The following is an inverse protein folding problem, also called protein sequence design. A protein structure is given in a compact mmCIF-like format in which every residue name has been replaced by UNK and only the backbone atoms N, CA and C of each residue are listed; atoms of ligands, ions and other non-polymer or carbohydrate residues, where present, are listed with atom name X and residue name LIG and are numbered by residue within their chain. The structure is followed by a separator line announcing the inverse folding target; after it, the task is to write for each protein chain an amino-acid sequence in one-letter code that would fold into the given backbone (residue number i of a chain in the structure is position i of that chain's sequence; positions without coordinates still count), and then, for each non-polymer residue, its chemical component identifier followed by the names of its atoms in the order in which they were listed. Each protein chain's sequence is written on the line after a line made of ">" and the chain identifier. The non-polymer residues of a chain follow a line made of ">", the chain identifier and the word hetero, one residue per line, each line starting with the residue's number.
data_IF_701635851675
#
_entry.id   IF_701635851675
#
_cell.length_a   1.000
_cell.length_b   1.000
_cell.length_c   1.000
_cell.angle_alpha   90.00
_cell.angle_beta   90.00
_cell.angle_gamma   90.00
#
_symmetry.space_group_name_H-M   'P 1'
#
loop_
_entity.id
_entity.type
_entity.pdbx_description
1 polymer ?
#
# COMPACT_ATOMS: atom_id res chain seq x y z
N UNK A 1 14.42 8.74 -13.72
CA UNK A 1 13.00 8.91 -13.99
C UNK A 1 12.69 7.66 -12.56
N UNK A 2 11.58 8.47 -11.80
CA UNK A 2 10.82 7.37 -10.35
C UNK A 2 10.44 5.74 -10.82
N UNK A 3 10.33 5.56 -11.68
CA UNK A 3 10.59 4.25 -12.48
C UNK A 3 11.38 3.26 -12.82
N UNK A 4 12.36 3.91 -12.38
CA UNK A 4 14.00 3.45 -12.61
C UNK A 4 14.35 3.06 -10.75
N UNK A 5 14.42 4.09 -10.05
CA UNK A 5 14.51 3.85 -8.71
C UNK A 5 13.53 2.80 -7.90
N UNK A 6 12.06 2.33 -8.62
CA UNK A 6 11.24 1.95 -8.04
C UNK A 6 11.63 0.10 -8.44
N UNK A 7 12.11 0.40 -9.67
CA UNK A 7 12.76 -1.14 -10.54
C UNK A 7 14.11 -1.56 -9.74
N UNK A 8 14.93 -0.52 -9.12
CA UNK A 8 15.71 -0.70 -8.56
C UNK A 8 15.63 -1.30 -7.52
N UNK A 9 14.58 -1.51 -6.56
CA UNK A 9 13.98 -2.09 -5.69
C UNK A 9 13.54 -3.16 -5.70
N UNK A 10 12.43 -3.26 -6.39
CA UNK A 10 12.44 -4.27 -6.77
C UNK A 10 12.98 -5.70 -7.38
N UNK A 11 13.87 -4.92 -7.89
CA UNK A 11 15.44 -6.27 -8.70
C UNK A 11 16.65 -5.86 -7.45
N UNK A 12 16.58 -5.88 -6.52
CA UNK A 12 17.30 -6.30 -5.16
C UNK A 12 17.33 -7.61 -4.47
N UNK A 13 18.45 -7.62 -4.14
CA UNK A 13 18.68 -9.05 -3.42
C UNK A 13 17.73 -9.34 -2.50
N UNK A 14 17.19 -9.04 -1.89
CA UNK A 14 16.46 -8.96 -0.71
C UNK A 14 15.49 -10.21 -0.73
N UNK A 15 15.47 -11.22 -0.01
CA UNK A 15 14.43 -12.46 -0.40
C UNK A 15 13.06 -12.06 0.12
N UNK A 16 13.09 -11.20 1.09
CA UNK A 16 11.46 -10.81 1.27
C UNK A 16 11.18 -9.36 1.18
N UNK A 17 10.54 -8.84 0.29
CA UNK A 17 10.40 -7.51 -0.04
C UNK A 17 9.01 -7.16 -0.45
N UNK A 18 8.43 -5.99 0.11
CA UNK A 18 7.59 -5.10 -0.22
C UNK A 18 7.73 -3.99 -0.39
N UNK A 19 7.44 -3.73 -1.51
CA UNK A 19 7.29 -2.51 -2.40
C UNK A 19 5.42 -1.70 -2.17
N UNK A 20 5.67 -0.98 -1.32
CA UNK A 20 3.97 -0.75 -1.03
C UNK A 20 3.57 1.14 -1.97
N UNK A 21 2.76 1.51 -2.53
CA UNK A 21 2.39 2.28 -3.33
C UNK A 21 1.50 2.44 -3.47
N UNK A 22 0.67 3.77 -3.56
CA UNK A 22 -0.49 3.85 -4.70
C UNK A 22 -0.56 3.00 -5.83
N UNK A 23 -1.90 2.94 -6.09
CA UNK A 23 -2.28 3.09 -7.82
C UNK A 23 -1.43 3.85 -8.80
N UNK A 24 -0.53 3.02 -9.78
CA UNK A 24 0.20 3.68 -10.43
C UNK A 24 -0.80 4.56 -11.46
N UNK A 25 0.06 5.81 -11.56
CA UNK A 25 -0.59 6.53 -13.01
C UNK A 25 -0.49 5.28 -14.52
N UNK A 26 -0.88 6.19 -16.00
CA UNK A 26 -0.71 4.67 -16.63
C UNK A 26 0.38 5.06 -17.36
N UNK A 27 1.38 6.25 -17.18
CA UNK A 27 2.82 5.94 -17.88
C UNK A 27 3.68 5.34 -16.88
N UNK A 28 3.76 4.68 -15.51
CA UNK A 28 4.36 4.93 -14.94
C UNK A 28 4.01 2.60 -14.89
N UNK A 29 2.68 2.82 -15.37
CA UNK A 29 2.48 1.00 -15.48
C UNK A 29 3.00 0.42 -16.92
N UNK A 30 3.42 1.12 -17.82
CA UNK A 30 4.08 0.88 -18.80
C UNK A 30 5.99 0.36 -18.34
N UNK A 31 6.10 0.97 -17.51
CA UNK A 31 7.56 0.40 -17.00
C UNK A 31 8.03 -0.29 -15.59
N UNK A 32 6.87 -0.31 -14.81
CA UNK A 32 6.60 -1.52 -13.87
C UNK A 32 5.60 -2.33 -13.80
N UNK A 33 6.21 -3.77 -13.59
CA UNK A 33 5.33 -5.00 -13.47
C UNK A 33 3.93 -4.97 -12.83
N UNK A 34 3.37 -5.32 -13.24
CA UNK A 34 2.00 -5.67 -11.93
C UNK A 34 1.61 -5.73 -10.84
N UNK A 35 0.92 -4.90 -10.02
CA UNK A 35 1.12 -5.44 -8.28
C UNK A 35 1.00 -6.66 -8.02
N UNK A 36 0.90 -7.04 -7.52
CA UNK A 36 1.12 -8.71 -6.50
C UNK A 36 -0.65 -8.44 -6.06
N UNK A 37 -1.13 -7.37 -4.67
CA UNK A 37 -1.93 -7.68 -4.54
C UNK A 37 -2.63 -5.93 -4.27
N UNK A 38 -3.97 -5.68 -4.14
CA UNK A 38 -4.61 -4.42 -4.06
C UNK A 38 -5.13 -4.60 -2.38
N UNK A 39 -4.76 -3.59 -1.38
CA UNK A 39 -5.30 -3.22 0.14
C UNK A 39 -6.06 -2.54 0.56
N UNK A 40 -6.55 -2.18 1.38
CA UNK A 40 -7.22 -0.92 1.86
C UNK A 40 -7.29 -0.73 3.37
N UNK A 41 -6.98 0.39 3.75
CA UNK A 41 -7.26 0.54 5.24
C UNK A 41 -7.77 -0.28 6.07
N UNK A 42 -9.33 -0.18 5.84
CA UNK A 42 -10.36 -0.70 6.38
C UNK A 42 -10.66 -2.35 6.53
N UNK A 43 -9.65 -3.04 5.75
CA UNK A 43 -9.37 -4.33 5.49
C UNK A 43 -8.85 -4.79 7.10
N UNK A 44 -8.08 -3.81 8.00
CA UNK A 44 -6.95 -4.44 9.08
C UNK A 44 -7.99 -3.32 10.38
N UNK A 45 -8.59 -2.12 10.57
CA UNK A 45 -9.13 -1.78 11.11
C UNK A 45 -9.67 -0.07 11.08
N UNK A 46 -8.69 0.44 10.18
CA UNK A 46 -8.30 1.81 9.64
C UNK A 46 -9.86 2.10 8.91
N UNK A 47 -10.94 3.15 9.63
CA UNK A 47 -12.01 3.37 9.00
C UNK A 47 -11.82 4.07 7.71
N UNK A 48 -11.32 3.85 6.67
CA UNK A 48 -10.47 4.39 5.61
C UNK A 48 -10.80 3.88 4.04
N UNK A 49 -10.96 4.68 3.01
CA UNK A 49 -10.33 3.99 1.75
C UNK A 49 -9.05 4.37 1.28
N UNK A 50 -8.30 3.56 0.83
CA UNK A 50 -6.99 4.58 0.42
C UNK A 50 -6.28 3.15 -0.19
N UNK A 51 -7.00 2.94 -1.95
CA UNK A 51 -6.03 1.86 -2.74
C UNK A 51 -5.05 1.67 -2.58
N UNK A 52 -4.53 0.91 -2.15
CA UNK A 52 -2.37 0.65 -1.95
C UNK A 52 -2.33 -0.78 -2.69
N UNK A 53 -1.31 -0.46 -3.46
CA UNK A 53 -0.65 -1.80 -4.03
C UNK A 53 0.36 -2.46 -3.32
N UNK A 54 0.81 -3.28 -3.49
CA UNK A 54 1.75 -3.99 -3.10
C UNK A 54 2.53 -4.49 -4.19
N UNK A 55 3.64 -4.54 -3.87
CA UNK A 55 4.81 -5.52 -4.70
C UNK A 55 5.32 -6.24 -4.13
N UNK A 56 5.35 -7.52 -3.82
CA UNK A 56 6.07 -8.89 -3.04
C UNK A 56 7.43 -9.60 -4.00
N UNK A 57 8.03 -9.78 -3.17
CA UNK A 57 9.11 -10.96 -3.48
C UNK A 57 9.14 -12.10 -2.07
N UNK A 58 8.96 -13.18 -2.32
CA UNK A 58 9.10 -14.06 -0.91
C UNK A 58 8.18 -13.82 0.07
N UNK A 59 7.31 -12.62 -0.20
CA UNK A 59 6.35 -12.85 1.38
C UNK A 59 4.71 -13.09 0.75
N UNK A 60 4.28 -13.70 1.44
CA UNK A 60 2.72 -14.08 0.81
C UNK A 60 1.91 -13.00 1.06
N UNK A 61 0.89 -13.04 0.51
CA UNK A 61 -0.62 -11.82 0.43
C UNK A 61 -0.68 -11.44 1.99
N UNK A 62 -1.06 -9.86 1.99
CA UNK A 62 -1.68 -9.61 3.43
C UNK A 62 -2.82 -9.67 3.66
N UNK A 63 -3.22 -10.73 4.17
CA UNK A 63 -4.56 -11.36 4.75
C UNK A 63 -5.18 -10.31 5.43
N UNK A 64 -6.62 -10.14 4.83
CA UNK A 64 -7.71 -9.23 5.39
C UNK A 64 -7.84 -9.68 7.22
N UNK A 65 -7.65 -8.34 7.53
CA UNK A 65 -8.04 -9.38 9.24
C UNK A 65 -9.26 -8.62 10.15
N UNK A 66 -9.49 -7.73 9.42
CA UNK A 66 -11.17 -6.93 9.27
C UNK A 66 -11.93 -6.94 8.31
N UNK A 67 -13.44 -6.68 8.67
CA UNK A 67 -14.44 -6.95 8.19
C UNK A 67 -15.24 -5.63 8.54
N UNK A 68 -15.49 -4.59 7.83
CA UNK A 68 -16.05 -3.18 8.49
C UNK A 68 -17.24 -2.61 7.25
N UNK A 69 -18.45 -2.56 7.66
CA UNK A 69 -19.78 -2.47 6.95
C UNK A 69 -19.64 -0.88 5.66
N UNK A 70 -19.79 -0.95 4.71
CA UNK A 70 -19.75 -0.19 3.71
C UNK A 70 -19.74 1.31 4.28
N UNK A 71 -21.35 1.49 5.35
CA UNK A 71 -21.56 2.76 5.78
C UNK A 71 -20.47 3.26 6.60
N UNK A 72 -19.58 2.47 7.09
CA UNK A 72 -18.51 3.16 7.98
C UNK A 72 -17.28 3.70 7.78
N UNK A 73 -16.64 3.00 6.29
CA UNK A 73 -15.52 3.41 5.18
C UNK A 73 -15.99 4.98 5.13
N UNK A 74 -14.63 5.68 5.46
CA UNK A 74 -14.43 7.37 4.88
C UNK A 74 -13.65 7.29 3.64
N UNK A 75 -13.73 8.07 3.11
CA UNK A 75 -12.88 9.12 1.97
C UNK A 75 -12.54 9.50 1.56
N UNK A 76 -11.83 9.97 3.34
CA UNK A 76 -11.23 11.83 3.61
C UNK A 76 -10.17 11.89 2.52
N UNK A 77 -9.19 11.20 2.38
CA UNK A 77 -7.99 11.02 1.60
C UNK A 77 -8.51 12.04 0.36
N UNK A 78 -9.34 10.78 -0.46
CA UNK A 78 -9.81 11.23 -1.55
C UNK A 78 -10.23 12.67 -1.81
N UNK A 79 -11.47 12.92 -0.75
CA UNK A 79 -11.63 14.09 -0.73
C UNK A 79 -11.09 15.33 0.02
N UNK A 80 -9.83 15.30 0.42
CA UNK A 80 -9.49 16.00 0.97
C UNK A 80 -8.61 17.54 -0.02
N UNK A 81 -9.02 18.83 0.32
CA UNK A 81 -9.16 19.89 -0.89
C UNK A 81 -7.12 20.04 -0.69
N UNK A 82 -7.00 20.81 -2.00
CA UNK A 82 -5.54 21.47 -1.69
C UNK A 82 -5.34 22.23 -0.83
N UNK A 83 -4.12 22.10 -0.14
CA UNK A 83 -3.57 22.80 0.74
C UNK A 83 -2.06 22.35 0.72
N UNK A 84 -0.65 23.20 1.29
CA UNK A 84 0.71 23.00 1.53
C UNK A 84 0.73 21.59 1.88
N UNK A 85 -0.36 21.17 2.79
CA UNK A 85 0.10 19.74 3.66
C UNK A 85 -0.39 18.72 2.93
N UNK A 86 -1.37 18.71 2.23
CA UNK A 86 -2.12 17.65 1.04
C UNK A 86 -1.11 16.24 1.11
N UNK A 87 -0.11 16.87 0.27
CA UNK A 87 1.04 15.55 0.04
C UNK A 87 1.48 15.03 1.08
N UNK A 88 1.39 15.34 2.10
CA UNK A 88 2.60 14.77 3.32
C UNK A 88 1.70 14.03 3.82
N UNK A 89 -0.33 14.84 4.22
CA UNK A 89 -0.99 13.99 4.97
C UNK A 89 -1.59 12.67 3.99
N UNK A 90 -1.47 12.58 2.40
CA UNK A 90 -1.66 11.74 1.89
C UNK A 90 -0.61 10.65 1.82
N UNK A 91 0.44 10.67 2.08
CA UNK A 91 1.30 10.10 2.02
C UNK A 91 1.95 9.25 3.11
N UNK A 92 1.31 9.60 4.40
CA UNK A 92 1.11 8.67 5.68
C UNK A 92 0.57 7.71 5.45
N UNK A 93 0.97 6.47 6.00
CA UNK A 93 0.92 4.64 6.05
C UNK A 93 -0.61 4.96 7.02
N UNK A 94 -1.08 3.77 7.19
CA UNK A 94 -2.13 3.89 8.22
C UNK A 94 -2.12 2.88 9.08
N UNK A 95 -1.47 2.95 10.38
CA UNK A 95 -1.24 2.36 11.72
C UNK A 95 -1.55 0.99 11.37
N UNK A 96 -3.06 0.24 10.95
CA UNK A 96 -3.48 -0.64 11.51
C UNK A 96 -2.94 -1.39 9.75
N UNK A 97 -2.67 -0.94 8.72
CA UNK A 97 -2.16 -1.83 7.54
C UNK A 97 -0.39 -2.24 7.81
N UNK A 98 -0.05 -1.43 9.19
CA UNK A 98 1.79 -1.29 9.33
C UNK A 98 1.70 -2.70 10.42
N UNK A 99 0.81 -2.48 11.28
CA UNK A 99 0.75 -3.65 12.35
C UNK A 99 -0.07 -4.97 12.11
N UNK A 100 -0.54 -5.40 10.60
CA UNK A 100 -0.97 -6.42 9.99
C UNK A 100 0.21 -6.50 9.51
N UNK A 101 1.10 -6.06 8.53
CA UNK A 101 2.49 -6.35 8.02
C UNK A 101 3.34 -6.71 9.01
N UNK A 102 3.56 -6.06 9.82
CA UNK A 102 4.81 -6.73 10.82
C UNK A 102 3.89 -7.99 11.61
N UNK A 103 2.85 -8.12 12.06
CA UNK A 103 1.92 -9.10 12.64
C UNK A 103 2.44 -10.41 11.50
N UNK A 104 2.18 -10.34 9.96
CA UNK A 104 2.01 -11.61 9.33
C UNK A 104 3.15 -11.59 9.08
N UNK A 105 4.19 -10.28 8.98
CA UNK A 105 5.54 -10.88 8.02
C UNK A 105 6.77 -10.59 9.05
N UNK A 106 6.41 -10.75 10.38
CA UNK A 106 7.15 -10.62 11.27
C UNK A 106 8.57 -12.31 11.41
N UNK A 107 7.79 -13.20 11.11
CA UNK A 107 8.59 -14.42 11.72
C UNK A 107 8.64 -15.21 10.02
N UNK A 108 8.52 -14.57 9.08
CA UNK A 108 9.08 -15.05 8.01
C UNK A 108 10.97 -15.29 8.22
N UNK A 109 10.98 -16.67 7.38
CA UNK A 109 12.44 -16.87 7.45
C UNK A 109 12.97 -16.61 6.56
#
# INVERSE_FOLDING_TARGET
>A
MATLFFNRLLESDIPLLCVENPIQHKYARDYIRKYDQIIQPHYFGDNESKATCLWLIGLPLLARTHWLDKGEIKQSVWRMPPSPERRLLRSRTFPAIADAMAAQWFNLK
#
